data_IF_220046889655
#
_entry.id   IF_220046889655
#
_cell.length_a   1.000
_cell.length_b   1.000
_cell.length_c   1.000
_cell.angle_alpha   90.00
_cell.angle_beta   90.00
_cell.angle_gamma   90.00
#
_symmetry.space_group_name_H-M   'P 1'
#
loop_
_entity.id
_entity.type
_entity.pdbx_description
1 polymer ?
#
# COMPACT_ATOMS: atom_id res chain seq x y z
N UNK A 1 8.15 -0.49 43.19
CA UNK A 1 9.43 0.05 41.77
C UNK A 1 9.74 -0.80 41.11
N UNK A 2 9.62 -0.51 39.61
CA UNK A 2 9.44 -1.04 38.20
C UNK A 2 11.16 -1.46 37.90
N UNK A 3 11.25 -2.80 37.92
CA UNK A 3 12.28 -3.31 37.72
C UNK A 3 13.10 -3.10 36.23
N UNK A 4 14.65 -2.45 36.12
CA UNK A 4 15.29 -2.04 34.85
C UNK A 4 14.90 -2.97 33.56
N UNK A 5 14.91 -4.24 34.17
CA UNK A 5 14.72 -5.41 33.11
C UNK A 5 13.48 -5.36 32.70
N UNK A 6 12.07 -5.09 33.81
CA UNK A 6 11.36 -5.26 33.34
C UNK A 6 10.51 -3.85 32.58
N UNK A 7 11.38 -2.93 32.28
CA UNK A 7 11.20 -1.59 31.57
C UNK A 7 12.45 -2.19 30.18
N UNK A 8 13.32 -2.43 29.97
CA UNK A 8 14.02 -3.37 29.14
C UNK A 8 12.93 -4.31 27.93
N UNK A 9 12.27 -5.17 28.98
CA UNK A 9 11.94 -6.61 27.97
C UNK A 9 10.68 -5.75 27.33
N UNK A 10 9.41 -4.70 28.46
CA UNK A 10 8.19 -4.00 27.96
C UNK A 10 8.90 -2.84 26.62
N UNK A 11 10.21 -2.80 26.63
CA UNK A 11 10.57 -1.63 25.27
C UNK A 11 10.89 -2.38 24.04
N UNK A 12 11.26 -4.18 24.14
CA UNK A 12 11.73 -5.11 22.87
C UNK A 12 10.15 -5.18 22.32
N UNK A 13 9.00 -5.17 23.47
CA UNK A 13 7.48 -5.59 23.15
C UNK A 13 6.51 -4.16 22.41
N UNK A 14 7.10 -3.31 22.49
CA UNK A 14 6.70 -2.18 21.93
C UNK A 14 6.90 -1.23 20.95
N UNK A 15 7.58 -2.35 20.24
CA UNK A 15 8.45 -1.51 18.97
C UNK A 15 7.29 -1.57 18.06
N UNK A 16 6.35 -0.34 17.95
CA UNK A 16 6.13 0.37 16.62
C UNK A 16 7.36 0.54 15.74
N UNK A 17 7.41 -0.09 14.71
CA UNK A 17 8.17 0.42 13.42
C UNK A 17 8.15 1.67 13.44
N UNK A 18 8.84 2.61 13.84
CA UNK A 18 8.71 3.75 13.77
C UNK A 18 10.00 4.68 12.89
N UNK A 19 9.17 4.70 11.34
CA UNK A 19 10.39 6.26 10.86
C UNK A 19 10.61 6.77 11.34
N UNK A 20 12.04 7.45 11.12
CA UNK A 20 12.24 9.15 11.10
C UNK A 20 12.54 9.64 9.77
N UNK A 21 12.05 10.46 9.67
CA UNK A 21 11.58 12.04 8.72
C UNK A 21 12.15 13.09 8.81
N UNK A 22 13.16 13.62 8.11
CA UNK A 22 13.72 15.00 8.11
C UNK A 22 12.74 15.92 7.64
N UNK A 23 12.14 16.94 7.96
CA UNK A 23 11.32 17.83 6.69
C UNK A 23 11.95 19.31 6.96
N UNK A 24 12.05 19.92 6.09
CA UNK A 24 12.03 21.39 5.51
C UNK A 24 10.74 22.28 4.91
N UNK A 25 10.71 23.41 5.65
CA UNK A 25 9.58 23.83 5.46
C UNK A 25 9.77 25.49 5.63
N UNK A 26 8.32 26.33 5.12
CA UNK A 26 8.73 27.58 5.13
C UNK A 26 8.73 28.15 6.70
N UNK A 27 9.70 29.28 6.70
CA UNK A 27 9.93 30.01 7.92
C UNK A 27 8.58 30.21 8.96
N UNK A 28 7.60 31.01 8.33
CA UNK A 28 5.98 30.94 8.25
C UNK A 28 5.42 30.03 8.59
N UNK A 29 5.73 28.89 8.36
CA UNK A 29 5.01 27.52 8.99
C UNK A 29 5.32 27.23 10.40
N UNK A 30 6.84 26.92 10.03
CA UNK A 30 7.87 26.64 11.01
C UNK A 30 7.03 27.74 12.28
N UNK A 31 7.23 28.98 12.40
CA UNK A 31 6.50 30.00 13.45
C UNK A 31 5.75 29.32 14.03
N UNK A 32 4.24 29.35 13.06
CA UNK A 32 3.32 29.18 13.94
C UNK A 32 3.16 27.52 14.29
N UNK A 33 3.72 26.74 14.28
CA UNK A 33 3.64 25.18 14.58
C UNK A 33 4.13 25.84 16.06
N UNK A 34 5.28 26.62 16.36
CA UNK A 34 6.49 27.12 17.58
C UNK A 34 5.46 27.52 18.39
N UNK A 35 4.30 28.62 18.24
CA UNK A 35 3.03 29.30 18.72
C UNK A 35 2.45 28.37 19.03
N UNK A 36 1.78 27.34 17.78
CA UNK A 36 1.02 26.20 18.52
C UNK A 36 1.31 25.17 19.39
N UNK A 37 2.62 24.79 19.61
CA UNK A 37 3.36 24.21 20.40
C UNK A 37 3.19 24.74 21.74
N UNK A 38 3.44 26.27 21.79
CA UNK A 38 3.84 26.66 23.10
C UNK A 38 2.33 27.19 23.75
N UNK A 39 1.42 27.09 22.66
CA UNK A 39 0.03 27.66 23.33
C UNK A 39 -0.72 25.77 24.13
N UNK A 40 -0.59 25.33 22.99
CA UNK A 40 -1.30 23.26 23.17
C UNK A 40 -0.12 22.58 24.68
N UNK A 41 0.75 23.53 25.40
CA UNK A 41 1.92 23.04 26.25
C UNK A 41 2.41 21.20 25.50
N UNK A 42 2.70 21.78 24.59
CA UNK A 42 3.28 20.19 24.00
C UNK A 42 4.50 20.35 23.23
N UNK A 43 5.24 19.47 22.78
CA UNK A 43 6.12 19.26 21.98
C UNK A 43 6.06 20.03 20.30
N UNK A 44 6.88 20.58 19.95
CA UNK A 44 7.14 21.04 18.90
C UNK A 44 7.00 19.83 17.72
N UNK A 45 7.40 18.65 17.82
CA UNK A 45 7.40 17.47 17.32
C UNK A 45 6.14 16.49 17.49
N UNK A 46 6.08 16.74 18.30
CA UNK A 46 4.47 16.20 18.89
C UNK A 46 3.41 17.20 18.11
N UNK A 47 3.20 18.66 18.12
CA UNK A 47 2.44 19.38 17.83
C UNK A 47 2.44 19.03 15.70
N UNK A 48 3.69 18.81 15.43
CA UNK A 48 4.02 18.27 13.80
C UNK A 48 3.02 16.63 13.83
N UNK A 49 3.31 16.14 14.77
CA UNK A 49 2.36 14.71 14.27
C UNK A 49 1.47 14.81 14.09
N UNK A 50 0.73 15.49 15.16
CA UNK A 50 -1.06 15.42 15.52
C UNK A 50 -1.25 15.93 14.00
N UNK A 51 -0.61 17.57 13.67
CA UNK A 51 -1.23 17.82 12.56
C UNK A 51 -1.08 17.44 11.09
N UNK A 52 0.39 16.14 11.18
CA UNK A 52 0.30 15.31 10.00
C UNK A 52 -0.28 14.26 10.11
N UNK A 53 -1.27 13.38 11.21
CA UNK A 53 -2.33 12.66 11.42
C UNK A 53 -3.59 12.89 10.87
N UNK A 54 -3.54 14.09 11.41
CA UNK A 54 -4.82 14.96 10.87
C UNK A 54 -5.19 15.14 9.41
N UNK A 55 -3.73 15.74 8.82
CA UNK A 55 -3.76 15.56 7.26
C UNK A 55 -3.47 14.44 6.44
N UNK A 56 -2.97 13.24 7.14
CA UNK A 56 -3.48 11.92 6.10
C UNK A 56 -4.67 11.95 6.27
N UNK A 57 -5.75 12.07 7.80
CA UNK A 57 -6.88 11.56 7.69
C UNK A 57 -7.43 12.27 6.93
N UNK A 58 -7.24 13.62 6.63
CA UNK A 58 -8.34 14.69 5.62
C UNK A 58 -8.19 14.02 4.20
N UNK A 59 -7.01 13.74 3.74
CA UNK A 59 -6.55 12.75 2.56
C UNK A 59 -7.17 11.48 1.94
N UNK A 60 -6.88 10.68 2.99
CA UNK A 60 -7.55 9.00 2.88
C UNK A 60 -9.47 9.49 2.60
N UNK A 61 -10.11 10.60 3.56
CA UNK A 61 -11.14 10.68 3.35
C UNK A 61 -11.50 11.27 2.03
N UNK A 62 -10.83 12.77 1.49
CA UNK A 62 -10.58 13.18 0.23
C UNK A 62 -10.44 11.83 -1.18
N UNK A 63 -9.53 11.10 -1.04
CA UNK A 63 -9.24 9.63 -1.61
C UNK A 63 -10.10 8.35 -1.73
N UNK A 64 -11.14 8.81 -0.82
CA UNK A 64 -11.80 7.43 -0.25
C UNK A 64 -11.39 6.14 -0.15
N UNK A 65 -10.27 6.43 0.27
CA UNK A 65 -9.44 5.06 0.67
C UNK A 65 -9.63 4.19 1.45
N UNK A 66 -10.08 4.82 2.21
CA UNK A 66 -10.99 3.81 3.65
C UNK A 66 -12.32 3.41 3.70
N UNK A 67 -12.82 3.61 2.53
CA UNK A 67 -14.63 3.92 2.91
C UNK A 67 -15.27 2.32 2.08
N UNK A 68 -16.08 1.45 2.52
CA UNK A 68 -16.15 0.11 2.55
C UNK A 68 -17.48 0.24 1.47
N UNK A 69 -18.13 1.68 1.01
CA UNK A 69 -19.14 1.44 0.77
C UNK A 69 -18.80 1.82 -0.60
N UNK A 70 -18.27 2.99 -1.08
CA UNK A 70 -17.20 3.44 -2.08
C UNK A 70 -16.60 1.93 -2.66
N UNK A 71 -15.69 1.36 -2.00
CA UNK A 71 -15.10 0.45 -2.49
C UNK A 71 -15.73 -0.64 -3.17
N UNK A 72 -16.98 -1.41 -2.73
CA UNK A 72 -17.56 -2.25 -2.65
C UNK A 72 -18.45 -1.78 -4.50
N UNK A 73 -18.62 -0.34 -4.28
CA UNK A 73 -19.33 0.23 -5.43
C UNK A 73 -18.26 0.30 -6.81
N UNK A 74 -17.18 0.39 -6.33
CA UNK A 74 -15.93 0.81 -7.73
C UNK A 74 -15.74 -0.48 -7.74
N UNK A 75 -15.29 -1.65 -7.02
CA UNK A 75 -14.80 -3.10 -7.09
C UNK A 75 -16.04 -3.59 -8.12
N UNK A 76 -17.40 -3.28 -8.23
CA UNK A 76 -18.71 -3.81 -8.74
C UNK A 76 -18.59 -3.21 -10.10
N UNK A 77 -18.36 -1.30 -10.25
CA UNK A 77 -18.31 -1.00 -11.65
C UNK A 77 -16.94 -0.78 -12.56
N UNK A 78 -16.01 -1.11 -11.63
CA UNK A 78 -14.70 -1.35 -12.40
C UNK A 78 -14.73 -2.11 -13.65
N UNK A 79 -14.48 -1.44 -15.05
CA UNK A 79 -13.97 -2.44 -16.38
C UNK A 79 -13.27 -3.38 -15.97
N UNK A 80 -13.86 -4.35 -17.20
CA UNK A 80 -12.50 -5.23 -17.20
C UNK A 80 -11.59 -5.27 -18.08
N UNK A 81 -10.41 -5.76 -17.17
CA UNK A 81 -9.14 -5.13 -17.50
C UNK A 81 -8.43 -6.72 -17.63
N UNK A 82 -7.05 -6.94 -18.63
CA UNK A 82 -6.50 -7.77 -18.87
C UNK A 82 -4.83 -7.67 -17.74
N UNK A 83 -5.32 -6.37 -17.15
CA UNK A 83 -3.53 -6.14 -16.42
C UNK A 83 -4.35 -5.27 -15.43
N UNK A 84 -3.21 -5.62 -14.11
CA UNK A 84 -3.74 -4.82 -12.74
C UNK A 84 -2.82 -4.40 -12.11
N UNK A 85 -2.98 -3.46 -11.52
CA UNK A 85 -2.19 -2.77 -10.58
C UNK A 85 -2.36 -3.07 -8.95
N UNK A 86 -1.52 -3.68 -8.13
CA UNK A 86 -2.05 -4.12 -6.84
C UNK A 86 -1.40 -4.02 -5.85
N UNK A 87 -1.77 -2.70 -5.28
CA UNK A 87 -0.95 -2.66 -3.65
C UNK A 87 -0.22 -3.75 -2.78
N UNK A 88 0.93 -4.32 -2.06
CA UNK A 88 1.46 -5.06 -1.79
C UNK A 88 0.92 -4.86 0.25
N UNK A 89 -0.20 -3.95 0.03
CA UNK A 89 -0.33 -3.62 1.60
C UNK A 89 0.79 -3.41 3.00
N UNK A 90 1.74 -2.77 2.21
CA UNK A 90 2.53 -2.48 2.92
C UNK A 90 2.38 -1.24 4.12
N UNK A 91 1.83 -0.58 3.70
CA UNK A 91 1.14 0.64 4.30
C UNK A 91 0.20 0.28 5.81
N UNK A 92 -0.22 -0.95 5.11
CA UNK A 92 -0.99 -1.90 6.85
C UNK A 92 0.18 -2.79 7.69
N UNK A 93 0.46 -4.04 6.84
CA UNK A 93 1.41 -4.75 7.26
C UNK A 93 2.86 -4.96 6.46
N UNK A 94 3.93 -5.16 6.85
CA UNK A 94 5.53 -5.32 6.12
C UNK A 94 5.31 -6.97 5.90
N UNK A 95 4.37 -7.95 7.12
CA UNK A 95 4.33 -9.06 7.04
C UNK A 95 3.65 -9.54 5.57
N UNK A 96 2.45 -8.71 5.28
CA UNK A 96 1.85 -9.31 4.11
C UNK A 96 2.30 -8.64 2.96
N UNK A 97 3.39 -7.65 2.74
CA UNK A 97 4.24 -7.38 1.62
C UNK A 97 5.10 -8.14 1.62
N UNK A 98 5.47 -9.30 2.26
CA UNK A 98 6.99 -10.33 2.43
C UNK A 98 6.01 -11.00 1.96
N UNK A 99 4.90 -11.41 2.28
CA UNK A 99 4.64 -12.53 2.12
C UNK A 99 4.03 -12.69 0.61
N UNK A 100 3.53 -11.94 0.53
CA UNK A 100 3.25 -11.33 -1.08
C UNK A 100 4.08 -11.73 -2.28
N UNK A 101 5.02 -11.10 -1.40
CA UNK A 101 6.56 -11.32 -2.36
C UNK A 101 7.13 -12.83 -2.68
N UNK A 102 7.27 -13.28 -1.42
CA UNK A 102 7.88 -14.36 -0.99
C UNK A 102 6.95 -15.98 -1.96
N UNK A 103 6.17 -15.65 -1.50
CA UNK A 103 5.33 -16.46 -2.28
C UNK A 103 4.74 -16.45 -3.96
N UNK A 104 5.27 -15.67 -4.00
CA UNK A 104 4.66 -14.62 -5.43
C UNK A 104 3.41 -14.98 -5.86
N UNK A 105 2.67 -14.07 -5.07
CA UNK A 105 0.96 -14.35 -5.12
C UNK A 105 0.58 -12.82 -4.96
N UNK A 106 -0.82 -12.07 -5.52
CA UNK A 106 -1.67 -11.32 -5.69
C UNK A 106 -2.71 -11.94 -4.27
N UNK A 107 -2.10 -10.82 -3.40
CA UNK A 107 -3.72 -11.16 -2.14
C UNK A 107 -4.45 -9.52 -1.80
N UNK A 108 -4.99 -9.57 -1.28
CA UNK A 108 -5.98 -8.64 -0.43
C UNK A 108 -6.80 -8.91 0.73
N UNK A 109 -7.11 -8.30 1.34
CA UNK A 109 -7.56 -8.43 2.89
C UNK A 109 -8.11 -7.80 3.38
N UNK A 110 -9.35 -8.23 4.22
CA UNK A 110 -10.85 -7.80 4.40
C UNK A 110 -11.70 -7.43 3.71
N UNK A 111 -13.08 -7.40 3.92
CA UNK A 111 -14.16 -7.16 2.82
C UNK A 111 -14.24 -5.64 3.13
N UNK A 112 -14.35 -4.89 1.56
CA UNK A 112 -14.55 -5.60 0.73
C UNK A 112 -13.59 -5.73 -0.48
N UNK A 113 -12.11 -5.26 -0.27
CA UNK A 113 -11.19 -5.19 -0.59
C UNK A 113 -10.46 -6.43 -1.22
N UNK A 114 -10.74 -7.44 -0.41
CA UNK A 114 -10.64 -8.98 -0.55
C UNK A 114 -10.75 -8.89 -1.84
N UNK A 115 -11.73 -8.77 -1.94
CA UNK A 115 -12.94 -9.22 -3.24
C UNK A 115 -12.07 -8.51 -4.85
N UNK A 116 -11.16 -7.85 -4.66
CA UNK A 116 -10.33 -7.63 -5.67
C UNK A 116 -9.96 -8.53 -6.31
N UNK A 117 -9.47 -9.66 -5.04
CA UNK A 117 -8.58 -10.49 -5.75
C UNK A 117 -9.50 -11.88 -6.87
N UNK A 118 -10.48 -11.50 -6.66
CA UNK A 118 -12.04 -12.63 -7.44
C UNK A 118 -12.21 -11.97 -8.81
N UNK A 119 -11.04 -11.05 -9.02
CA UNK A 119 -11.60 -10.47 -9.90
C UNK A 119 -10.14 -10.91 -11.11
N UNK A 120 -9.42 -10.86 -10.94
CA UNK A 120 -7.94 -11.80 -11.46
C UNK A 120 -8.56 -12.97 -12.61
N UNK A 121 -8.53 -13.13 -13.83
CA UNK A 121 -8.88 -13.90 -14.40
C UNK A 121 -7.58 -14.89 -14.67
N UNK A 122 -7.24 -15.51 -15.27
CA UNK A 122 -7.00 -16.85 -15.59
C UNK A 122 -5.44 -15.88 -17.12
N UNK A 123 -4.71 -15.78 -17.00
CA UNK A 123 -3.59 -14.96 -17.64
C UNK A 123 -3.60 -13.34 -17.67
N UNK A 124 -4.05 -12.69 -16.94
CA UNK A 124 -4.46 -11.52 -16.41
C UNK A 124 -2.86 -11.10 -15.40
N UNK A 125 -2.41 -9.96 -16.29
CA UNK A 125 -0.97 -9.74 -15.77
C UNK A 125 -0.98 -8.69 -14.60
N UNK A 126 -0.62 -9.49 -13.04
CA UNK A 126 -0.59 -8.49 -12.29
C UNK A 126 0.62 -7.70 -11.94
N UNK A 127 0.84 -6.43 -11.90
CA UNK A 127 1.96 -5.89 -11.32
C UNK A 127 1.77 -5.37 -9.29
N UNK A 128 2.45 -5.89 -8.76
CA UNK A 128 2.69 -5.82 -7.37
C UNK A 128 3.26 -4.63 -7.35
N UNK A 129 2.57 -3.54 -6.63
CA UNK A 129 3.08 -1.67 -6.25
C UNK A 129 3.32 -2.21 -4.75
N UNK A 130 4.20 -1.15 -4.32
CA UNK A 130 4.92 -1.34 -2.82
C UNK A 130 4.74 0.29 -2.82
N UNK A 131 4.26 0.89 -2.00
CA UNK A 131 3.97 2.41 -1.67
C UNK A 131 5.73 3.18 -1.48
N UNK A 132 5.89 4.20 -2.39
CA UNK A 132 7.19 4.69 -1.74
C UNK A 132 8.05 4.12 -2.77
N UNK A 133 7.91 3.08 -3.55
CA UNK A 133 9.36 2.25 -3.96
C UNK A 133 8.64 2.40 -6.04
N UNK A 134 7.31 1.83 -5.96
CA UNK A 134 7.13 1.30 -7.56
C UNK A 134 6.54 0.08 -7.64
N UNK A 135 6.16 -0.54 -8.56
CA UNK A 135 6.17 -1.72 -9.11
C UNK A 135 7.49 -2.45 -8.59
N UNK A 136 7.43 -3.66 -8.05
CA UNK A 136 8.46 -3.91 -7.57
C UNK A 136 8.63 -5.56 -8.04
N UNK A 137 7.32 -6.45 -8.29
CA UNK A 137 7.07 -7.80 -8.96
C UNK A 137 5.92 -7.78 -9.72
N UNK A 138 6.16 -9.06 -10.83
CA UNK A 138 4.50 -9.22 -11.63
C UNK A 138 4.67 -10.28 -11.67
N UNK A 139 3.31 -11.22 -12.39
CA UNK A 139 3.03 -12.09 -12.63
C UNK A 139 1.89 -12.38 -13.54
N UNK A 140 1.27 -13.44 -13.44
CA UNK A 140 -0.03 -13.97 -14.32
C UNK A 140 -1.07 -14.05 -13.18
N UNK A 141 -1.92 -14.08 -13.38
CA UNK A 141 -2.66 -15.03 -12.76
C UNK A 141 -3.32 -15.91 -13.16
N UNK A 142 -3.64 -16.54 -12.08
CA UNK A 142 -4.18 -18.16 -12.41
C UNK A 142 -5.75 -18.23 -12.46
N UNK A 143 -6.25 -17.52 -12.04
CA UNK A 143 -8.19 -17.15 -12.13
C UNK A 143 -8.98 -18.33 -10.99
N UNK A 144 -7.40 -18.73 -9.85
CA UNK A 144 -8.08 -19.72 -8.68
C UNK A 144 -7.64 -18.88 -7.64
N UNK A 145 -8.90 -17.95 -7.13
CA UNK A 145 -9.19 -17.95 -5.86
C UNK A 145 -8.67 -18.89 -4.57
N UNK A 146 -7.51 -18.57 -3.66
CA UNK A 146 -7.53 -19.23 -2.50
C UNK A 146 -8.03 -18.29 -1.54
N UNK A 147 -8.04 -19.13 -0.12
CA UNK A 147 -8.73 -18.19 0.75
C UNK A 147 -7.88 -18.58 2.31
N UNK A 148 -7.22 -18.02 2.85
CA UNK A 148 -6.66 -18.09 4.35
C UNK A 148 -6.98 -17.17 5.26
N UNK A 149 -6.94 -17.86 6.49
CA UNK A 149 -7.01 -16.87 7.91
C UNK A 149 -5.98 -15.62 8.04
N UNK A 150 -6.37 -14.54 8.18
CA UNK A 150 -5.26 -13.47 8.58
C UNK A 150 -5.82 -12.57 9.94
N UNK A 151 -4.66 -12.29 10.69
CA UNK A 151 -5.06 -12.12 11.97
C UNK A 151 -6.10 -12.72 12.85
N UNK A 152 -6.21 -14.11 12.48
CA UNK A 152 -7.08 -14.69 13.78
C UNK A 152 -8.69 -14.89 13.07
N UNK A 153 -9.03 -13.75 11.92
CA UNK A 153 -10.25 -14.20 10.95
C UNK A 153 -9.75 -14.74 9.84
N UNK A 154 -10.77 -15.70 9.83
CA UNK A 154 -11.10 -16.88 8.80
C UNK A 154 -11.79 -16.25 7.19
N UNK A 155 -11.32 -17.00 6.58
CA UNK A 155 -11.30 -16.01 4.92
C UNK A 155 -10.87 -14.81 4.29
N UNK A 156 -10.68 -13.73 5.29
CA UNK A 156 -10.12 -12.61 5.41
C UNK A 156 -8.78 -12.55 4.42
N UNK A 157 -7.90 -12.96 4.16
CA UNK A 157 -7.06 -13.02 3.43
C UNK A 157 -7.69 -13.38 1.50
N UNK A 158 -8.17 -12.92 0.85
CA UNK A 158 -7.95 -14.07 -0.71
C UNK A 158 -6.97 -13.68 -1.39
N UNK A 159 -6.39 -14.39 -2.18
CA UNK A 159 -5.03 -14.67 -2.82
C UNK A 159 -5.24 -15.72 -3.67
N UNK A 160 -4.16 -15.24 -4.83
CA UNK A 160 -3.75 -15.76 -5.72
C UNK A 160 -2.88 -16.51 -6.08
N UNK A 161 -2.03 -17.59 -6.54
CA UNK A 161 -0.70 -17.44 -6.99
C UNK A 161 -0.33 -17.06 -8.27
N UNK A 162 0.73 -16.45 -8.58
CA UNK A 162 0.98 -15.67 -10.09
C UNK A 162 1.95 -16.81 -11.00
N UNK A 163 1.95 -16.75 -11.92
CA UNK A 163 2.38 -17.98 -12.77
C UNK A 163 3.76 -16.90 -13.79
N UNK A 164 4.84 -17.42 -13.40
CA UNK A 164 6.07 -16.73 -14.02
C UNK A 164 6.21 -15.36 -13.13
N UNK A 165 5.63 -15.77 -11.74
CA UNK A 165 6.11 -14.49 -11.07
C UNK A 165 7.76 -14.10 -11.18
N UNK A 166 7.84 -12.75 -11.47
CA UNK A 166 9.47 -12.00 -11.52
C UNK A 166 9.36 -11.15 -10.92
N UNK A 167 10.25 -10.71 -9.50
CA UNK A 167 10.95 -9.82 -9.10
C UNK A 167 11.73 -8.98 -9.89
N UNK A 168 11.33 -7.67 -9.74
CA UNK A 168 12.23 -6.78 -10.51
C UNK A 168 13.39 -6.07 -9.76
N UNK A 169 14.48 -6.28 -10.50
CA UNK A 169 15.77 -5.59 -9.56
C UNK A 169 15.68 -4.16 -9.22
N UNK A 170 15.10 -3.68 -10.66
CA UNK A 170 15.23 -1.89 -10.42
C UNK A 170 13.38 -1.56 -10.41
N UNK A 171 12.78 -1.19 -9.49
CA UNK A 171 11.28 -1.02 -9.28
C UNK A 171 11.04 0.18 -10.69
N UNK A 172 9.68 0.20 -10.85
CA UNK A 172 9.49 1.22 -11.75
C UNK A 172 8.67 2.37 -10.98
N UNK A 173 9.22 3.06 -10.92
CA UNK A 173 8.63 4.22 -9.83
C UNK A 173 7.14 4.72 -10.42
N UNK A 174 6.39 5.29 -9.40
CA UNK A 174 5.00 6.19 -9.73
C UNK A 174 5.34 6.97 -10.76
N UNK A 175 6.06 7.86 -10.64
CA UNK A 175 6.77 8.87 -11.56
C UNK A 175 6.74 8.17 -13.56
N UNK A 176 7.35 7.05 -13.13
CA UNK A 176 7.73 5.96 -14.23
C UNK A 176 6.33 5.67 -14.80
N UNK A 177 5.56 4.92 -14.27
CA UNK A 177 4.69 5.01 -14.26
C UNK A 177 3.53 5.39 -15.09
N UNK A 178 3.35 7.03 -14.49
CA UNK A 178 2.41 7.68 -15.03
C UNK A 178 2.92 8.49 -16.08
N UNK A 179 4.11 8.70 -16.52
CA UNK A 179 4.91 8.77 -17.74
C UNK A 179 4.89 8.21 -18.81
N UNK A 180 5.14 6.32 -18.47
CA UNK A 180 4.90 5.64 -19.62
C UNK A 180 2.67 5.45 -19.96
N UNK A 181 1.95 5.54 -18.67
CA UNK A 181 0.99 4.99 -19.35
C UNK A 181 -0.10 6.55 -19.57
N UNK A 182 0.72 7.42 -19.48
CA UNK A 182 -0.15 8.75 -19.90
C UNK A 182 -1.17 9.24 -18.78
N UNK A 183 -1.35 7.98 -17.78
CA UNK A 183 -2.82 8.89 -17.42
C UNK A 183 -2.59 8.76 -15.68
N UNK A 184 -3.66 9.48 -15.63
CA UNK A 184 -3.66 9.13 -13.72
C UNK A 184 -4.36 8.07 -13.35
N UNK A 185 -3.52 7.44 -12.61
CA UNK A 185 -3.49 5.94 -12.30
C UNK A 185 -3.65 6.12 -10.96
N UNK A 186 -4.98 5.70 -9.65
CA UNK A 186 -4.46 5.85 -8.56
C UNK A 186 -3.98 4.87 -7.90
N UNK A 187 -2.40 5.06 -7.36
CA UNK A 187 -2.00 3.62 -7.13
C UNK A 187 -1.99 3.61 -5.70
N UNK A 188 -2.97 4.33 -4.70
CA UNK A 188 -2.87 4.31 -3.32
C UNK A 188 -3.88 3.41 -3.01
N UNK A 189 -4.73 3.16 -3.80
CA UNK A 189 -5.92 1.57 -3.52
C UNK A 189 -5.17 0.02 -3.49
N UNK A 190 -6.00 -0.61 -3.21
CA UNK A 190 -6.06 -1.96 -3.36
C UNK A 190 -5.43 -2.44 -4.68
N UNK A 191 -6.32 -2.58 -5.55
CA UNK A 191 -6.19 -2.70 -6.71
C UNK A 191 -7.03 -1.59 -7.76
N UNK A 192 -6.11 -1.42 -8.93
CA UNK A 192 -6.54 -1.03 -9.85
C UNK A 192 -6.49 -1.39 -10.83
N UNK A 193 -7.66 -1.61 -12.07
CA UNK A 193 -7.43 -2.06 -13.26
C UNK A 193 -6.01 -1.05 -14.12
N UNK A 194 -5.60 -1.52 -15.52
CA UNK A 194 -4.43 -0.60 -16.10
C UNK A 194 -4.87 -1.45 -17.30
N UNK A 195 -6.02 -0.53 -18.09
CA UNK A 195 -5.56 -0.97 -19.42
C UNK A 195 -4.89 -0.99 -20.27
N UNK A 196 -3.77 -0.14 -20.26
CA UNK A 196 -2.31 0.19 -20.81
C UNK A 196 -0.95 -0.50 -20.13
N UNK A 197 -1.26 -1.46 -19.69
CA UNK A 197 -0.50 -2.21 -18.27
C UNK A 197 0.31 -3.13 -19.97
N UNK A 198 0.29 -3.43 -20.53
CA UNK A 198 1.27 -3.67 -21.75
C UNK A 198 2.58 -2.87 -21.91
N UNK A 199 2.59 -1.58 -22.08
CA UNK A 199 3.17 -0.47 -22.07
C UNK A 199 4.19 -0.50 -20.69
N UNK A 200 4.06 -1.16 -19.53
CA UNK A 200 5.20 -1.42 -18.63
C UNK A 200 5.23 -2.98 -18.73
N UNK A 201 4.86 -3.71 -19.22
CA UNK A 201 5.12 -5.19 -19.34
C UNK A 201 6.32 -5.05 -20.54
N UNK A 202 6.05 -4.77 -21.49
CA UNK A 202 6.96 -3.91 -22.62
C UNK A 202 8.30 -2.78 -21.83
N UNK A 203 8.07 -2.08 -20.65
CA UNK A 203 9.05 -1.39 -20.19
C UNK A 203 10.21 -2.37 -19.63
N UNK A 204 9.51 -3.23 -18.99
CA UNK A 204 9.86 -4.52 -17.76
C UNK A 204 10.98 -5.08 -19.18
N UNK A 205 10.41 -5.74 -19.82
CA UNK A 205 11.39 -6.67 -21.06
C UNK A 205 12.67 -5.59 -21.53
N UNK A 206 12.35 -4.41 -21.84
CA UNK A 206 13.44 -3.55 -22.14
C UNK A 206 14.64 -3.58 -21.14
N UNK A 207 14.36 -3.52 -20.02
CA UNK A 207 15.48 -3.58 -19.07
C UNK A 207 16.03 -4.88 -18.73
N UNK A 208 15.40 -5.91 -18.38
CA UNK A 208 15.72 -7.21 -18.24
C UNK A 208 17.11 -7.74 -19.74
#
# INVERSE_FOLDING_TARGET
MSDIISLIENVAKTKSDLASASIRMPKELYSFIEGLADHLDMSRQETMLKLLEKGVELAKVALKLDDEVEAAAEIESLPVSSFHILNTNKRHSVEDHERMLSEGCAAAFYAPWKLNIDRINQGDVVFLYENGKGIVAYGKGTGVTKKRMHDGHIDECHYQELEGFERLEKPISAAEIKKTVQKNVVLLRTMSPMPEGQLLLDLIKKRG
#
